data_IF_383538695640
#
_entry.id   IF_383538695640
#
_cell.length_a   1.000
_cell.length_b   1.000
_cell.length_c   1.000
_cell.angle_alpha   90.00
_cell.angle_beta   90.00
_cell.angle_gamma   90.00
#
_symmetry.space_group_name_H-M   'P 1'
#
loop_
_entity.id
_entity.type
_entity.pdbx_description
1 polymer ?
#
# COMPACT_ATOMS: atom_id res chain seq x y z
N UNK A 1 -38.68 -34.74 -14.56
CA UNK A 1 -38.78 -33.48 -14.07
C UNK A 1 -37.07 -33.44 -12.80
N UNK A 2 -35.82 -33.45 -13.03
CA UNK A 2 -34.96 -33.18 -11.68
C UNK A 2 -34.92 -32.27 -11.26
N UNK A 3 -35.14 -32.20 -9.58
CA UNK A 3 -35.29 -31.17 -8.65
C UNK A 3 -33.14 -30.54 -8.49
N UNK A 4 -33.07 -29.43 -9.15
CA UNK A 4 -31.25 -29.28 -8.67
C UNK A 4 -32.12 -28.54 -7.19
N UNK A 5 -31.54 -28.96 -6.28
CA UNK A 5 -31.32 -28.19 -4.86
C UNK A 5 -29.90 -27.68 -5.12
N UNK A 6 -29.58 -26.24 -5.42
CA UNK A 6 -28.52 -25.39 -4.97
C UNK A 6 -28.12 -25.31 -3.54
N UNK A 7 -27.19 -25.92 -2.87
CA UNK A 7 -26.82 -24.93 -1.48
C UNK A 7 -25.94 -24.39 -1.85
N UNK A 8 -26.62 -22.94 -1.36
CA UNK A 8 -25.35 -22.00 -1.11
C UNK A 8 -24.58 -22.38 0.30
N UNK A 9 -23.27 -22.78 0.14
CA UNK A 9 -22.32 -22.58 1.07
C UNK A 9 -22.02 -21.28 1.61
N UNK A 10 -22.89 -20.42 2.79
CA UNK A 10 -21.79 -19.13 3.10
C UNK A 10 -20.20 -19.79 3.58
N UNK A 11 -19.60 -18.69 2.30
CA UNK A 11 -18.36 -18.55 2.68
C UNK A 11 -18.32 -17.83 3.92
N UNK A 12 -17.82 -18.36 5.24
CA UNK A 12 -17.56 -18.22 6.72
C UNK A 12 -16.44 -16.91 6.45
N UNK A 13 -16.85 -15.28 6.03
CA UNK A 13 -15.55 -14.56 6.14
C UNK A 13 -15.32 -14.51 7.56
N UNK A 14 -14.62 -14.59 8.13
CA UNK A 14 -14.06 -14.93 9.31
C UNK A 14 -13.73 -12.91 9.89
N UNK A 15 -14.45 -12.95 11.16
CA UNK A 15 -14.52 -11.49 11.76
C UNK A 15 -13.24 -11.04 11.72
N UNK A 16 -12.60 -9.66 11.80
CA UNK A 16 -11.32 -9.14 12.21
C UNK A 16 -10.42 -9.96 12.62
N UNK A 17 -10.84 -10.46 14.26
CA UNK A 17 -10.61 -11.57 15.22
C UNK A 17 -9.98 -12.73 14.93
N UNK A 18 -10.82 -13.41 13.54
CA UNK A 18 -10.10 -14.40 13.56
C UNK A 18 -8.94 -14.76 12.25
N UNK A 19 -8.59 -13.74 12.02
CA UNK A 19 -7.20 -13.65 11.62
C UNK A 19 -6.30 -13.84 12.62
N UNK A 20 -6.08 -15.02 13.20
CA UNK A 20 -5.00 -15.13 13.92
C UNK A 20 -4.37 -16.10 13.99
N UNK A 21 -2.88 -16.25 13.33
CA UNK A 21 -1.87 -17.18 13.85
C UNK A 21 -0.49 -16.67 13.38
N UNK A 22 0.72 -16.56 14.50
CA UNK A 22 1.70 -16.23 13.98
C UNK A 22 2.14 -14.68 14.89
N UNK A 23 2.50 -14.54 15.76
CA UNK A 23 3.49 -14.09 16.49
C UNK A 23 4.08 -12.19 15.86
N UNK A 24 3.46 -11.67 14.65
CA UNK A 24 3.61 -10.41 14.14
C UNK A 24 2.16 -9.84 14.18
N UNK A 25 1.61 -8.94 15.22
CA UNK A 25 0.37 -8.83 15.39
C UNK A 25 0.14 -7.27 13.64
N UNK A 26 -0.44 -7.79 12.87
CA UNK A 26 -0.52 -7.09 11.68
C UNK A 26 -2.08 -6.80 11.96
N UNK A 27 -2.40 -5.68 12.62
CA UNK A 27 -3.79 -5.20 12.45
C UNK A 27 -4.15 -4.37 11.89
N UNK A 28 -4.45 -4.86 9.96
CA UNK A 28 -4.76 -3.80 9.48
C UNK A 28 -5.77 -2.22 10.24
N UNK A 29 -5.15 -1.51 9.38
CA UNK A 29 -6.09 -0.04 9.54
C UNK A 29 -7.15 0.04 8.60
N UNK A 30 -7.00 -0.79 7.14
CA UNK A 30 -8.25 -0.31 6.41
C UNK A 30 -8.16 -2.19 5.91
N UNK A 31 -9.32 -2.47 5.72
CA UNK A 31 -9.52 -3.91 4.98
C UNK A 31 -10.63 -3.51 3.68
N UNK A 32 -9.72 -3.43 2.35
CA UNK A 32 -11.09 -3.36 1.36
C UNK A 32 -11.20 -4.94 1.03
N UNK A 33 -11.74 -5.52 1.24
CA UNK A 33 -12.44 -6.76 0.71
C UNK A 33 -13.32 -6.09 -0.32
N UNK A 34 -13.48 -6.74 -1.26
CA UNK A 34 -14.09 -7.08 -2.74
C UNK A 34 -14.10 -8.54 -2.98
N UNK A 35 -14.82 -9.47 -1.93
CA UNK A 35 -15.06 -10.49 -2.57
C UNK A 35 -15.51 -11.11 -3.48
N UNK A 36 -16.29 -9.99 -3.84
CA UNK A 36 -16.88 -10.35 -5.80
C UNK A 36 -15.87 -10.05 -6.71
N UNK A 37 -14.34 -9.63 -6.53
CA UNK A 37 -13.67 -9.50 -7.39
C UNK A 37 -12.39 -10.29 -7.22
N UNK A 38 -12.50 -11.70 -5.94
CA UNK A 38 -11.46 -12.34 -5.88
C UNK A 38 -9.87 -11.75 -5.03
N UNK A 39 -10.28 -10.99 -4.66
CA UNK A 39 -8.80 -9.69 -4.00
C UNK A 39 -9.01 -9.52 -2.88
N UNK A 40 -8.35 -9.37 -1.92
CA UNK A 40 -8.20 -8.80 -0.45
C UNK A 40 -7.12 -7.72 -0.23
N UNK A 41 -7.58 -6.41 0.01
CA UNK A 41 -5.97 -5.29 0.27
C UNK A 41 -6.36 -4.96 1.54
N UNK A 42 -5.15 -5.11 1.97
CA UNK A 42 -5.25 -5.15 4.27
C UNK A 42 -3.84 -3.85 3.91
N UNK A 43 -3.95 -2.50 4.32
CA UNK A 43 -2.98 -1.46 4.48
C UNK A 43 -2.75 -1.50 6.18
N UNK A 44 -1.38 -1.28 6.45
CA UNK A 44 -1.11 -1.17 7.86
C UNK A 44 -1.53 -0.03 8.09
N UNK A 45 -1.44 1.27 9.08
CA UNK A 45 -1.35 2.63 9.86
C UNK A 45 0.77 2.54 8.97
N UNK A 46 0.49 4.10 8.46
CA UNK A 46 1.93 4.33 7.96
C UNK A 46 2.99 3.91 8.96
N UNK A 47 4.17 4.02 8.98
CA UNK A 47 5.19 4.51 9.81
C UNK A 47 5.63 5.78 9.13
N UNK A 48 5.52 6.32 10.17
CA UNK A 48 5.91 8.13 10.05
C UNK A 48 7.38 8.59 10.61
N UNK A 49 7.43 9.78 9.75
CA UNK A 49 9.03 10.44 9.94
C UNK A 49 9.49 11.14 9.66
N UNK A 50 10.25 12.03 9.56
CA UNK A 50 11.16 13.33 8.84
C UNK A 50 12.24 12.62 7.97
N UNK A 51 12.40 13.83 6.61
CA UNK A 51 13.62 13.59 5.91
C UNK A 51 13.89 15.04 5.29
N UNK A 52 14.92 15.23 5.54
CA UNK A 52 16.01 16.31 5.02
C UNK A 52 16.96 16.05 4.13
N UNK A 53 16.71 16.36 2.81
CA UNK A 53 17.58 15.73 1.58
C UNK A 53 19.26 17.11 1.87
N UNK A 54 19.90 16.56 0.89
CA UNK A 54 20.85 16.59 0.56
C UNK A 54 21.29 18.71 0.51
N UNK A 55 20.20 18.78 -0.25
CA UNK A 55 19.77 20.78 -0.34
C UNK A 55 19.32 21.25 0.86
N UNK A 56 18.56 20.96 1.81
CA UNK A 56 18.06 21.30 3.13
C UNK A 56 16.52 21.06 3.07
N UNK A 57 15.97 20.69 1.63
CA UNK A 57 14.48 20.73 2.04
C UNK A 57 13.91 19.45 2.17
N UNK A 58 12.90 20.30 3.54
CA UNK A 58 12.13 19.11 4.70
C UNK A 58 10.67 18.32 4.08
N UNK A 59 10.91 16.99 5.06
CA UNK A 59 9.51 16.29 4.11
C UNK A 59 9.40 15.48 5.39
N UNK A 60 7.88 15.87 5.16
CA UNK A 60 7.60 14.19 6.03
C UNK A 60 6.71 13.16 5.35
N UNK A 61 7.35 11.94 5.61
CA UNK A 61 7.12 10.61 5.13
C UNK A 61 6.55 9.27 5.28
N UNK A 62 5.57 8.62 5.29
CA UNK A 62 4.98 8.06 5.31
C UNK A 62 5.03 6.06 4.71
N UNK A 63 5.82 5.32 5.11
CA UNK A 63 5.67 3.90 4.72
C UNK A 63 4.69 3.07 5.09
N UNK A 64 4.14 2.65 4.21
CA UNK A 64 2.38 1.93 4.41
C UNK A 64 2.83 0.27 4.08
N UNK A 65 2.58 -0.69 4.94
CA UNK A 65 2.90 -2.15 4.08
C UNK A 65 1.64 -2.46 3.36
N UNK A 66 1.31 -2.50 2.62
CA UNK A 66 0.03 -3.31 1.92
C UNK A 66 0.87 -4.78 1.54
N UNK A 67 -0.54 -6.05 2.10
CA UNK A 67 -1.04 -7.14 1.90
C UNK A 67 -2.04 -6.82 0.92
N UNK A 68 -1.65 -7.69 -0.30
CA UNK A 68 -2.67 -8.40 -1.62
C UNK A 68 -2.79 -9.21 -1.39
N UNK A 69 -3.67 -10.14 -1.00
CA UNK A 69 -3.93 -11.45 -1.47
C UNK A 69 -4.95 -11.95 -2.52
N UNK A 70 -4.87 -12.42 -3.17
CA UNK A 70 -5.67 -13.70 -4.03
C UNK A 70 -6.36 -14.53 -3.66
N UNK A 71 -7.46 -14.17 -3.08
CA UNK A 71 -8.44 -15.00 -3.06
C UNK A 71 -9.30 -15.87 -3.89
N UNK A 72 -9.11 -15.63 -5.37
CA UNK A 72 -9.58 -16.45 -6.38
C UNK A 72 -8.78 -17.72 -6.87
N UNK A 73 -9.45 -18.53 -7.56
CA UNK A 73 -9.22 -19.91 -8.33
C UNK A 73 -7.83 -19.91 -9.47
N UNK A 74 -8.26 -17.97 -9.94
CA UNK A 74 -7.07 -17.87 -10.95
C UNK A 74 -5.58 -17.01 -10.74
N UNK A 75 -4.53 -17.25 -11.32
CA UNK A 75 -3.48 -16.61 -10.89
C UNK A 75 -3.94 -15.01 -11.32
N UNK A 76 -3.17 -13.74 -10.44
CA UNK A 76 -3.27 -12.62 -10.42
C UNK A 76 -2.40 -11.88 -11.06
N UNK A 77 -1.96 -11.25 -11.68
CA UNK A 77 -1.08 -10.52 -12.17
C UNK A 77 -1.50 -8.99 -11.00
N UNK A 78 -0.40 -8.69 -10.64
CA UNK A 78 -0.32 -7.25 -9.83
C UNK A 78 0.89 -5.96 -11.01
N UNK A 79 -0.02 -5.36 -11.03
CA UNK A 79 1.15 -4.21 -11.48
C UNK A 79 1.41 -2.80 -10.46
N UNK A 80 2.16 -2.39 -10.19
CA UNK A 80 1.74 -1.31 -9.41
C UNK A 80 3.21 -0.37 -10.40
N UNK A 81 3.09 0.78 -10.64
CA UNK A 81 3.72 1.87 -11.14
C UNK A 81 3.68 3.54 -10.45
N UNK A 82 4.62 3.95 -10.01
CA UNK A 82 5.25 5.42 -9.45
C UNK A 82 5.60 6.17 -10.42
N UNK A 83 5.62 6.92 -10.96
CA UNK A 83 6.53 8.04 -11.64
C UNK A 83 7.48 8.66 -10.69
N UNK A 84 8.36 9.24 -11.71
CA UNK A 84 9.35 10.08 -11.50
C UNK A 84 8.65 11.64 -10.33
N UNK A 85 8.08 11.95 -10.90
CA UNK A 85 7.14 12.97 -10.34
C UNK A 85 6.54 13.04 -9.34
N UNK A 86 5.95 13.98 -8.61
CA UNK A 86 5.37 14.52 -7.65
C UNK A 86 4.13 14.85 -8.05
N UNK A 87 2.85 14.61 -7.62
CA UNK A 87 1.16 15.16 -7.45
C UNK A 87 1.11 15.97 -6.55
N UNK A 88 0.28 17.11 -7.32
CA UNK A 88 -0.13 18.12 -5.98
C UNK A 88 -0.92 17.27 -5.38
N UNK A 89 -0.35 17.83 -3.92
CA UNK A 89 -0.97 17.07 -2.81
C UNK A 89 -2.28 18.01 -2.16
N UNK A 90 -1.88 19.47 -2.02
CA UNK A 90 -3.35 20.09 -1.88
C UNK A 90 -3.02 21.47 -2.40
N UNK A 91 -4.23 22.27 -2.35
CA UNK A 91 -4.68 23.44 -3.11
C UNK A 91 -3.26 24.68 -2.82
N UNK A 92 -2.68 24.69 -1.51
CA UNK A 92 -1.54 25.38 -1.01
C UNK A 92 -0.42 24.89 -2.15
N UNK A 93 -0.22 26.17 -3.01
CA UNK A 93 1.09 26.08 -3.35
C UNK A 93 2.26 25.38 -3.01
N UNK A 94 3.09 24.36 -3.86
CA UNK A 94 4.53 24.31 -3.79
C UNK A 94 4.10 22.36 -3.13
N UNK A 95 2.85 22.30 -2.30
CA UNK A 95 2.19 21.06 -1.42
C UNK A 95 2.63 19.54 -2.69
N UNK A 96 3.16 18.49 -2.43
CA UNK A 96 3.44 17.29 -3.33
C UNK A 96 3.63 16.41 -2.64
N UNK A 97 3.18 14.90 -2.98
CA UNK A 97 3.53 14.26 -2.89
C UNK A 97 3.83 13.79 -3.65
N UNK A 98 5.14 12.68 -3.07
CA UNK A 98 5.83 12.04 -4.00
C UNK A 98 5.79 10.63 -3.69
N UNK A 99 5.47 9.40 -4.16
CA UNK A 99 5.16 7.93 -4.27
C UNK A 99 6.17 7.06 -5.22
N UNK A 100 6.52 6.14 -4.40
CA UNK A 100 8.00 5.03 -4.13
C UNK A 100 7.54 3.55 -3.79
N UNK A 101 7.59 2.91 -4.23
CA UNK A 101 8.10 1.86 -3.89
C UNK A 101 9.41 1.40 -3.22
N UNK A 102 9.84 1.44 -1.91
CA UNK A 102 11.46 1.32 -1.46
C UNK A 102 11.59 -0.28 -1.68
N UNK A 103 12.44 -0.54 -2.39
CA UNK A 103 13.63 -1.95 -2.34
C UNK A 103 13.11 -3.23 -1.59
N UNK A 104 12.57 -3.90 -1.87
CA UNK A 104 12.72 -5.50 -0.87
C UNK A 104 13.34 -5.58 -0.05
N UNK A 105 14.48 -5.66 -0.11
CA UNK A 105 15.98 -5.56 0.58
C UNK A 105 15.51 -4.87 2.29
N UNK A 106 14.82 -3.77 1.94
CA UNK A 106 14.78 -3.01 3.57
C UNK A 106 13.44 -3.39 4.46
N UNK A 107 13.80 -3.78 5.09
CA UNK A 107 13.44 -4.49 6.38
C UNK A 107 12.73 -3.25 7.17
N UNK A 108 11.29 -3.04 6.94
CA UNK A 108 10.37 -2.11 8.02
C UNK A 108 10.12 -3.17 9.33
N UNK A 109 10.29 -4.15 9.69
CA UNK A 109 9.89 -4.82 10.61
C UNK A 109 10.03 -4.29 11.86
N UNK A 110 11.44 -3.70 12.37
CA UNK A 110 12.06 -3.37 13.51
C UNK A 110 11.56 -2.51 13.56
N UNK A 111 11.24 -1.50 13.08
CA UNK A 111 10.62 0.19 12.97
C UNK A 111 9.87 0.52 14.34
N UNK A 112 9.63 1.24 15.26
CA UNK A 112 9.20 0.97 16.19
C UNK A 112 7.75 1.58 15.82
N UNK A 113 6.48 1.43 16.32
CA UNK A 113 5.33 1.78 16.07
C UNK A 113 5.12 3.04 16.90
N UNK A 114 5.87 3.40 17.54
CA UNK A 114 5.82 4.57 18.42
C UNK A 114 6.71 5.77 17.74
N UNK A 115 6.22 6.77 18.42
CA UNK A 115 6.23 8.34 17.95
C UNK A 115 7.89 8.44 18.39
N UNK A 116 8.78 7.96 18.91
CA UNK A 116 9.64 8.31 18.94
C UNK A 116 11.04 7.82 17.84
N UNK A 117 10.57 6.93 16.69
CA UNK A 117 11.58 6.96 15.29
C UNK A 117 10.87 8.46 14.39
N UNK A 118 11.07 9.38 15.04
CA UNK A 118 10.76 10.42 13.26
C UNK A 118 12.37 10.08 12.78
N UNK A 119 13.13 9.76 12.41
CA UNK A 119 14.43 9.43 11.54
C UNK A 119 13.89 8.31 10.39
N UNK A 120 14.22 8.71 9.66
CA UNK A 120 14.56 7.53 8.17
C UNK A 120 15.54 6.56 8.95
N UNK A 121 14.99 5.69 8.73
CA UNK A 121 16.21 4.50 8.98
C UNK A 121 17.41 4.38 7.97
N UNK A 122 18.44 3.95 8.17
CA UNK A 122 19.74 4.17 7.83
C UNK A 122 19.67 3.23 6.66
N UNK A 123 19.24 1.99 6.58
CA UNK A 123 18.86 1.44 5.17
C UNK A 123 17.94 2.21 3.96
N UNK A 124 16.85 3.37 4.58
CA UNK A 124 15.76 4.27 3.73
C UNK A 124 16.47 5.05 2.76
N UNK A 125 17.43 6.06 3.37
CA UNK A 125 17.82 7.64 3.62
C UNK A 125 18.78 7.15 2.59
N UNK A 126 19.44 6.37 2.13
CA UNK A 126 20.49 6.44 0.74
C UNK A 126 19.44 6.15 -0.81
N UNK A 127 18.42 4.92 -0.23
CA UNK A 127 17.82 4.94 -1.07
C UNK A 127 17.19 6.43 -1.42
N UNK A 128 16.54 7.48 -0.24
CA UNK A 128 15.97 8.76 -0.85
C UNK A 128 16.78 9.63 -1.44
N UNK A 129 18.15 9.13 -0.78
CA UNK A 129 19.22 10.35 -1.40
C UNK A 129 19.37 10.55 -3.03
N UNK A 130 19.37 8.67 -3.52
CA UNK A 130 20.03 8.84 -4.79
C UNK A 130 18.84 8.37 -5.37
N UNK A 131 17.87 7.24 -4.98
CA UNK A 131 16.65 6.68 -5.67
C UNK A 131 15.74 7.28 -6.03
N UNK A 132 15.64 8.49 -4.99
CA UNK A 132 14.00 9.09 -5.44
C UNK A 132 13.51 9.85 -6.45
N UNK A 133 14.51 10.19 -7.45
CA UNK A 133 14.21 10.99 -8.54
C UNK A 133 13.86 9.93 -9.71
N UNK A 134 14.06 8.19 -9.56
CA UNK A 134 13.99 7.04 -10.18
C UNK A 134 12.09 6.30 -10.48
N UNK A 135 11.79 6.01 -11.48
CA UNK A 135 10.54 5.31 -11.52
C UNK A 135 10.40 4.21 -10.87
N UNK A 136 9.73 3.81 -9.82
CA UNK A 136 9.75 2.58 -9.11
C UNK A 136 8.50 2.01 -9.72
N UNK A 137 8.52 0.60 -9.82
CA UNK A 137 7.45 -0.26 -10.23
C UNK A 137 7.46 -1.48 -9.81
N UNK A 138 6.45 -2.52 -9.72
CA UNK A 138 6.22 -4.01 -9.08
C UNK A 138 5.46 -4.16 -10.38
N UNK A 139 5.65 -5.27 -10.58
CA UNK A 139 5.21 -6.53 -11.38
C UNK A 139 5.49 -7.74 -10.97
N UNK A 140 4.27 -8.49 -10.63
CA UNK A 140 4.54 -10.22 -10.20
C UNK A 140 3.64 -10.44 -10.78
N UNK A 141 3.00 -11.79 -10.54
CA UNK A 141 1.52 -12.83 -10.03
C UNK A 141 1.96 -13.60 -9.18
N UNK A 142 0.76 -13.43 -8.96
CA UNK A 142 0.18 -13.97 -7.08
C UNK A 142 -0.83 -15.19 -7.74
N UNK A 143 -0.11 -16.46 -7.27
CA UNK A 143 -0.88 -17.53 -7.38
C UNK A 143 -2.30 -17.74 -6.79
N UNK A 144 -3.32 -18.24 -7.16
CA UNK A 144 -4.39 -18.53 -6.08
C UNK A 144 -4.00 -18.70 -4.74
N UNK A 145 -4.72 -18.61 -3.93
CA UNK A 145 -4.84 -18.40 -2.17
C UNK A 145 -3.58 -17.87 -2.11
N UNK A 146 -2.53 -16.95 -2.71
CA UNK A 146 -1.21 -16.20 -2.29
C UNK A 146 -0.86 -15.30 -1.99
N UNK A 147 -0.74 -14.58 -1.00
CA UNK A 147 -0.65 -12.96 -0.79
C UNK A 147 1.19 -12.78 -1.33
N UNK A 148 0.73 -11.34 -1.54
CA UNK A 148 1.90 -10.46 -1.89
C UNK A 148 1.70 -8.96 -1.07
N UNK A 149 3.26 -9.52 -0.03
CA UNK A 149 3.35 -8.36 1.09
C UNK A 149 4.00 -7.19 0.20
N UNK A 150 4.55 -5.95 0.13
CA UNK A 150 4.79 -4.51 -0.19
C UNK A 150 4.99 -3.61 0.81
N UNK A 151 5.71 -2.33 0.64
CA UNK A 151 6.09 -1.26 1.41
C UNK A 151 5.50 -0.10 -0.03
N UNK A 152 4.46 0.59 0.35
CA UNK A 152 4.46 1.89 -0.74
C UNK A 152 4.79 3.06 0.65
N UNK A 153 5.62 3.53 -0.28
CA UNK A 153 6.36 5.05 0.54
C UNK A 153 5.77 6.61 0.02
N UNK A 154 5.54 7.22 0.70
CA UNK A 154 4.86 8.47 0.44
C UNK A 154 6.15 9.79 0.82
N UNK A 155 6.66 10.36 -0.01
CA UNK A 155 7.34 11.93 0.50
C UNK A 155 6.22 13.01 0.15
N UNK A 156 6.07 13.60 1.69
CA UNK A 156 4.76 14.74 1.66
C UNK A 156 5.65 16.23 1.70
N UNK A 157 5.81 17.28 0.69
CA UNK A 157 6.68 18.52 1.48
C UNK A 157 5.27 19.26 1.53
N UNK A 158 5.15 20.41 2.12
CA UNK A 158 4.44 21.26 2.95
C UNK A 158 3.08 21.02 3.57
N UNK A 159 3.02 19.91 3.96
CA UNK A 159 1.87 19.06 5.40
C UNK A 159 2.04 19.40 6.01
N UNK A 160 0.75 19.52 6.56
CA UNK A 160 0.66 19.26 8.32
C UNK A 160 0.88 18.28 9.07
N UNK A 161 1.57 17.33 8.53
CA UNK A 161 1.44 16.42 8.82
C UNK A 161 1.43 14.95 7.78
N UNK A 162 1.84 13.90 8.47
CA UNK A 162 2.22 12.55 7.09
C UNK A 162 0.69 12.13 6.96
N UNK A 163 -0.24 12.05 6.47
CA UNK A 163 -1.77 11.30 6.27
C UNK A 163 -1.78 9.96 6.53
N UNK A 164 -2.83 9.38 6.56
CA UNK A 164 -3.22 7.63 6.42
C UNK A 164 -2.91 7.48 4.91
N UNK A 165 -2.61 6.58 4.35
CA UNK A 165 -2.80 5.97 3.34
C UNK A 165 -3.52 4.93 3.01
N UNK A 166 -3.67 4.03 1.64
CA UNK A 166 -4.08 2.96 1.64
C UNK A 166 -4.12 2.77 0.17
N UNK A 167 -3.80 1.63 -0.43
CA UNK A 167 -4.28 1.21 -1.58
C UNK A 167 -5.53 0.40 -1.95
N UNK A 168 -6.09 1.29 -2.77
CA UNK A 168 -7.35 0.93 -3.09
C UNK A 168 -8.27 0.38 -4.90
N UNK A 169 -9.02 -0.80 -4.66
CA UNK A 169 -9.22 -1.32 -5.81
C UNK A 169 -10.38 -0.71 -6.29
N UNK A 170 -10.28 -0.79 -7.60
CA UNK A 170 -11.69 -0.02 -8.30
C UNK A 170 -11.87 -0.16 -9.73
N UNK A 171 -12.54 -1.34 -10.03
CA UNK A 171 -13.11 -1.61 -11.39
C UNK A 171 -11.26 -2.19 -12.02
N UNK A 172 -10.88 -3.19 -11.23
CA UNK A 172 -9.33 -3.45 -11.60
C UNK A 172 -8.18 -2.46 -11.36
N UNK A 173 -8.61 -1.56 -11.36
CA UNK A 173 -7.59 -0.17 -11.18
C UNK A 173 -7.07 -0.22 -10.12
N UNK A 174 -5.97 0.33 -9.57
CA UNK A 174 -5.06 0.38 -7.95
C UNK A 174 -5.02 1.62 -8.07
N UNK A 175 -5.39 2.45 -6.90
CA UNK A 175 -5.14 3.79 -6.22
C UNK A 175 -4.58 4.05 -5.32
N UNK A 176 -3.81 4.73 -5.34
CA UNK A 176 -3.15 5.31 -3.66
C UNK A 176 -4.33 6.20 -3.26
N UNK A 177 -4.59 6.68 -2.21
CA UNK A 177 -5.31 7.60 -1.47
C UNK A 177 -5.15 8.00 -0.07
N UNK A 178 -4.37 9.40 -0.10
CA UNK A 178 -4.06 9.74 1.13
C UNK A 178 -5.46 10.30 2.17
N UNK A 179 -5.56 9.85 3.26
CA UNK A 179 -7.02 9.98 4.09
C UNK A 179 -7.03 11.52 4.71
N UNK A 180 -6.71 12.88 4.05
CA UNK A 180 -6.92 13.68 4.29
C UNK A 180 -7.10 14.40 3.39
N UNK A 181 -7.31 14.01 1.96
CA UNK A 181 -7.74 14.31 0.80
C UNK A 181 -8.50 12.96 0.14
N UNK A 182 -9.84 13.04 0.42
CA UNK A 182 -10.46 11.73 0.08
C UNK A 182 -11.38 11.47 -1.54
N UNK A 183 -10.80 12.85 -2.02
CA UNK A 183 -11.19 12.97 -3.41
C UNK A 183 -9.86 12.81 -4.45
N UNK A 184 -8.33 12.95 -3.59
CA UNK A 184 -7.34 12.74 -4.30
C UNK A 184 -7.26 10.65 -4.29
N UNK A 185 -7.12 10.16 -5.97
CA UNK A 185 -7.26 9.20 -5.88
C UNK A 185 -5.71 8.84 -7.17
N UNK A 186 -4.70 8.97 -7.03
CA UNK A 186 -3.60 8.49 -7.35
C UNK A 186 -3.42 7.14 -8.37
N UNK A 187 -3.78 7.35 -9.87
CA UNK A 187 -3.92 6.18 -10.49
C UNK A 187 -2.14 5.37 -10.33
N UNK A 188 -2.07 4.14 -9.39
CA UNK A 188 -0.85 3.62 -9.66
C UNK A 188 -0.75 2.42 -10.08
N UNK A 189 -1.63 1.83 -10.64
CA UNK A 189 -1.55 0.30 -11.15
C UNK A 189 -2.90 -0.52 -11.56
N UNK A 190 -2.66 -1.64 -11.75
CA UNK A 190 -4.24 -2.54 -11.93
C UNK A 190 -3.70 -3.71 -11.77
N UNK A 191 -5.07 -4.88 -11.55
CA UNK A 191 -4.68 -6.02 -11.44
C UNK A 191 -5.57 -7.09 -12.35
N UNK A 192 -5.13 -8.30 -13.27
CA UNK A 192 -5.52 -9.02 -13.67
C UNK A 192 -5.65 -10.26 -14.08
N UNK A 193 -6.89 -11.07 -13.88
CA UNK A 193 -7.16 -12.50 -13.69
C UNK A 193 -6.45 -13.04 -15.29
N UNK A 194 -5.70 -14.06 -14.87
CA UNK A 194 -5.05 -14.73 -16.02
C UNK A 194 -6.23 -16.14 -15.93
N UNK A 195 -6.76 -15.81 -17.19
CA UNK A 195 -7.51 -17.17 -17.47
C UNK A 195 -6.76 -18.62 -17.42
#
# INVERSE_FOLDING_TARGET
MRLFLLIFTALFVPSPGDMLTNNNLFLPSTANALPGEGVVILNSYPKAGRYTDSEGHEFGYGITRTTLINVSENPLQLTINFPADSFAFSTLSGSYVKLFLPPDTISFNDMPFDNSSWYVDDDLRPFLNTGLHTPTALQETISPNHERVFYIGALYQKTAGVPRAELVLKDHNLFFRPSRLDSLLIPCGEIIFKK
#
